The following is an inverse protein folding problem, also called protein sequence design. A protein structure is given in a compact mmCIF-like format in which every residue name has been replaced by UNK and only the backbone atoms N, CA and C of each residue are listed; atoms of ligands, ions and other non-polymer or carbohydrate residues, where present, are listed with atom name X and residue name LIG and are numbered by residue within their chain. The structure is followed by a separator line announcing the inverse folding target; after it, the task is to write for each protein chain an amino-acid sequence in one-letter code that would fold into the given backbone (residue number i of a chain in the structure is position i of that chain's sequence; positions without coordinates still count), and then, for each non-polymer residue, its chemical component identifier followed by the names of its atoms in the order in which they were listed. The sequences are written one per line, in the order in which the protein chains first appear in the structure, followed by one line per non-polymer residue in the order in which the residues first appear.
data_IF_293084851193
#
_entry.id   IF_293084851193
#
_cell.length_a   1.000
_cell.length_b   1.000
_cell.length_c   1.000
_cell.angle_alpha   90.00
_cell.angle_beta   90.00
_cell.angle_gamma   90.00
#
_symmetry.space_group_name_H-M   'P 1'
#
loop_
_entity.id
_entity.type
_entity.pdbx_description
1 polymer ?
#
# COMPACT_ATOMS: atom_id res chain seq x y z
N UNK A 1 55.48 40.30 -43.33
CA UNK A 1 56.39 39.23 -43.27
C UNK A 1 54.76 38.12 -41.94
N UNK A 2 54.41 37.20 -42.26
CA UNK A 2 53.37 36.43 -41.49
C UNK A 2 52.42 36.75 -42.38
N UNK A 3 52.02 36.11 -43.55
CA UNK A 3 50.54 35.58 -43.92
C UNK A 3 49.81 34.33 -44.03
N UNK A 4 48.64 34.03 -43.71
CA UNK A 4 47.69 33.08 -43.90
C UNK A 4 47.77 32.02 -43.29
N UNK A 5 46.77 31.64 -42.41
CA UNK A 5 46.14 30.23 -42.45
C UNK A 5 44.75 29.81 -41.78
N UNK A 6 44.27 30.47 -42.08
CA UNK A 6 42.58 30.45 -41.49
C UNK A 6 42.10 30.50 -42.55
N UNK A 7 41.48 30.15 -43.68
CA UNK A 7 40.22 29.69 -44.61
C UNK A 7 39.68 29.02 -45.19
N UNK A 8 40.42 27.62 -44.53
CA UNK A 8 40.43 25.99 -45.33
C UNK A 8 39.42 25.15 -44.16
N UNK A 9 38.39 25.82 -43.52
CA UNK A 9 37.67 24.32 -42.58
C UNK A 9 35.97 24.82 -42.55
N UNK A 10 35.67 25.67 -42.82
CA UNK A 10 34.15 26.22 -42.67
C UNK A 10 33.48 25.95 -43.86
N UNK A 11 33.98 25.71 -45.39
CA UNK A 11 33.23 25.46 -46.61
C UNK A 11 32.91 23.73 -46.43
N UNK A 12 33.44 23.19 -46.06
CA UNK A 12 32.98 21.54 -46.04
C UNK A 12 32.21 21.12 -44.62
N UNK A 13 32.09 22.14 -43.56
CA UNK A 13 30.55 21.30 -42.91
C UNK A 13 29.33 22.04 -43.46
N UNK A 14 29.32 22.73 -44.59
CA UNK A 14 28.36 23.27 -44.60
C UNK A 14 27.68 22.51 -46.04
N UNK A 15 28.31 21.78 -46.87
CA UNK A 15 27.99 20.88 -47.98
C UNK A 15 27.87 19.49 -47.40
N UNK A 16 27.64 19.12 -45.94
CA UNK A 16 27.42 17.83 -45.58
C UNK A 16 26.18 17.69 -45.06
N UNK A 17 25.52 18.75 -44.88
CA UNK A 17 24.13 18.98 -44.03
C UNK A 17 23.00 19.05 -44.96
N UNK A 18 23.43 19.42 -46.14
CA UNK A 18 22.02 19.38 -47.18
C UNK A 18 21.69 18.22 -47.48
N UNK A 19 22.32 17.26 -47.35
CA UNK A 19 22.03 15.85 -48.33
C UNK A 19 21.28 14.44 -47.40
N UNK A 20 21.17 14.97 -45.97
CA UNK A 20 20.30 14.44 -44.91
C UNK A 20 18.85 14.76 -44.55
N UNK A 21 18.68 15.16 -45.85
CA UNK A 21 16.60 16.00 -45.75
C UNK A 21 16.11 15.22 -46.88
N UNK A 22 16.67 13.75 -47.14
CA UNK A 22 15.68 12.60 -47.69
C UNK A 22 15.79 11.37 -47.10
N UNK A 23 14.16 10.93 -47.40
CA UNK A 23 13.95 9.60 -47.19
C UNK A 23 13.15 9.50 -45.35
N UNK A 24 12.42 10.17 -45.07
CA UNK A 24 11.21 9.99 -44.27
C UNK A 24 10.51 9.22 -44.99
N UNK A 25 10.46 8.13 -45.46
CA UNK A 25 9.03 7.42 -46.21
C UNK A 25 7.91 7.76 -46.09
N UNK A 26 6.71 7.80 -46.96
CA UNK A 26 5.60 8.31 -46.42
C UNK A 26 5.24 6.54 -45.35
N UNK A 27 6.04 5.55 -45.66
CA UNK A 27 5.87 4.26 -44.34
C UNK A 27 5.90 4.76 -43.08
N UNK A 28 7.17 5.73 -42.86
CA UNK A 28 7.71 6.04 -41.53
C UNK A 28 6.77 7.19 -41.15
N UNK A 29 6.33 8.16 -41.83
CA UNK A 29 5.16 8.60 -41.13
C UNK A 29 3.62 8.58 -40.80
N UNK A 30 3.21 7.34 -41.51
CA UNK A 30 2.35 6.87 -40.67
C UNK A 30 3.18 5.67 -39.75
N UNK A 31 3.94 5.15 -39.70
CA UNK A 31 4.01 4.68 -38.64
C UNK A 31 4.11 5.30 -37.38
N UNK A 32 4.68 6.45 -37.34
CA UNK A 32 4.80 7.11 -36.23
C UNK A 32 3.85 8.02 -35.86
N UNK A 33 2.91 8.21 -36.64
CA UNK A 33 1.07 8.44 -36.13
C UNK A 33 -0.02 7.24 -35.73
N UNK A 34 0.68 6.04 -36.01
CA UNK A 34 0.02 4.80 -35.19
C UNK A 34 0.52 4.68 -34.00
N UNK A 35 2.10 4.68 -34.11
CA UNK A 35 2.39 4.54 -33.05
C UNK A 35 2.40 5.60 -31.45
N UNK A 36 2.10 6.72 -32.01
CA UNK A 36 1.47 7.98 -31.48
C UNK A 36 0.05 8.22 -30.96
N UNK A 37 -0.24 7.21 -31.66
CA UNK A 37 -1.95 7.64 -31.65
C UNK A 37 -2.22 6.44 -30.73
N UNK A 38 -1.03 4.88 -30.37
CA UNK A 38 -1.24 3.78 -29.83
C UNK A 38 -1.01 4.28 -28.15
N UNK A 39 0.24 5.24 -28.31
CA UNK A 39 0.54 5.42 -27.18
C UNK A 39 -0.12 6.44 -26.20
N UNK A 40 -0.55 7.82 -27.03
CA UNK A 40 -1.94 8.27 -26.36
C UNK A 40 -2.87 8.06 -26.12
N UNK A 41 -3.73 6.59 -26.52
CA UNK A 41 -4.63 5.81 -26.32
C UNK A 41 -4.20 5.34 -24.92
N UNK A 42 -3.52 4.95 -24.51
CA UNK A 42 -2.76 4.02 -23.52
C UNK A 42 -2.70 4.82 -22.50
N UNK A 43 -1.26 6.22 -22.41
CA UNK A 43 -1.91 7.01 -21.95
C UNK A 43 -3.40 7.81 -21.25
N UNK A 44 -4.36 7.90 -22.09
CA UNK A 44 -5.86 7.68 -21.46
C UNK A 44 -6.35 6.85 -20.57
N UNK A 45 -6.25 5.70 -21.61
CA UNK A 45 -6.70 4.67 -20.57
C UNK A 45 -6.56 4.04 -19.76
N UNK A 46 -4.52 4.56 -18.56
CA UNK A 46 -4.29 3.70 -18.03
C UNK A 46 -5.01 4.75 -16.68
N UNK A 47 -4.98 6.06 -16.24
CA UNK A 47 -5.43 6.59 -15.69
C UNK A 47 -6.89 6.03 -15.12
N UNK A 48 -7.56 6.40 -16.12
CA UNK A 48 -9.04 6.17 -16.54
C UNK A 48 -9.50 4.60 -15.18
N UNK A 49 -8.59 3.78 -16.17
CA UNK A 49 -8.46 2.44 -15.58
C UNK A 49 -8.25 2.32 -14.15
N UNK A 50 -7.27 2.70 -13.81
CA UNK A 50 -7.08 3.19 -12.02
C UNK A 50 -7.95 3.65 -11.68
N UNK A 51 -8.45 5.38 -11.87
CA UNK A 51 -9.78 6.07 -11.29
C UNK A 51 -10.64 5.04 -10.98
N UNK A 52 -11.22 4.25 -12.12
CA UNK A 52 -12.73 3.57 -12.04
C UNK A 52 -12.01 2.03 -10.85
N UNK A 53 -11.11 1.93 -11.10
CA UNK A 53 -10.34 0.55 -9.87
C UNK A 53 -10.59 1.07 -8.40
N UNK A 54 -9.72 2.29 -8.31
CA UNK A 54 -10.15 3.14 -6.83
C UNK A 54 -11.40 3.52 -6.24
N UNK A 55 -12.54 4.00 -7.33
CA UNK A 55 -13.85 4.62 -7.06
C UNK A 55 -14.70 3.73 -7.14
N UNK A 56 -15.10 2.15 -7.89
CA UNK A 56 -15.59 1.54 -7.89
C UNK A 56 -15.17 0.24 -7.22
N UNK A 57 -14.53 -0.69 -7.32
CA UNK A 57 -13.92 -1.84 -6.62
C UNK A 57 -12.99 -1.48 -5.28
N UNK A 58 -12.18 -0.90 -5.22
CA UNK A 58 -11.79 -0.09 -4.00
C UNK A 58 -12.75 -0.09 -2.56
N UNK A 59 -13.68 0.52 -2.75
CA UNK A 59 -14.72 0.31 -1.90
C UNK A 59 -15.07 -0.86 -1.06
N UNK A 60 -15.88 -1.28 -2.57
CA UNK A 60 -16.67 -3.18 -2.06
C UNK A 60 -15.51 -3.89 -1.53
N UNK A 61 -14.25 -3.94 -1.70
CA UNK A 61 -12.93 -5.31 -1.35
C UNK A 61 -13.00 -4.42 0.25
N UNK A 62 -12.88 -2.78 0.85
CA UNK A 62 -12.72 -2.46 2.04
C UNK A 62 -13.98 -2.66 2.94
N UNK A 63 -15.36 -2.57 1.74
CA UNK A 63 -16.24 -2.88 3.05
C UNK A 63 -16.86 -4.32 3.16
N UNK A 64 -16.27 -5.11 2.16
CA UNK A 64 -15.64 -6.64 2.76
C UNK A 64 -14.72 -7.36 3.69
N UNK A 65 -13.51 -6.49 3.56
CA UNK A 65 -12.83 -6.57 4.62
C UNK A 65 -13.09 -5.94 5.75
N UNK A 66 -13.84 -4.75 6.25
CA UNK A 66 -14.32 -4.45 7.03
C UNK A 66 -15.52 -5.45 7.65
N UNK A 67 -16.24 -5.72 7.22
CA UNK A 67 -17.22 -6.78 7.19
C UNK A 67 -16.37 -8.19 7.97
N UNK A 68 -15.81 -8.48 7.38
CA UNK A 68 -14.99 -10.13 8.12
C UNK A 68 -13.52 -9.34 9.16
N UNK A 69 -13.08 -8.74 9.33
CA UNK A 69 -12.93 -8.00 10.52
C UNK A 69 -13.91 -8.24 11.71
N UNK A 70 -14.82 -6.73 11.51
CA UNK A 70 -15.98 -6.35 12.50
C UNK A 70 -16.70 -7.26 12.80
N UNK A 71 -17.37 -8.48 11.90
CA UNK A 71 -18.44 -8.95 11.64
C UNK A 71 -18.64 -10.78 11.88
N UNK A 72 -17.53 -10.97 11.17
CA UNK A 72 -17.42 -12.87 10.78
C UNK A 72 -16.10 -13.18 11.78
N UNK A 73 -15.26 -11.99 11.77
CA UNK A 73 -14.50 -12.96 12.86
C UNK A 73 -14.69 -12.98 14.06
N UNK A 74 -14.35 -14.00 14.94
CA UNK A 74 -14.21 -14.50 16.22
C UNK A 74 -12.98 -13.80 17.01
N UNK A 75 -13.25 -12.80 17.45
CA UNK A 75 -12.06 -11.56 17.69
C UNK A 75 -11.15 -12.35 19.34
N UNK A 76 -11.99 -12.97 20.11
CA UNK A 76 -10.50 -13.54 21.03
C UNK A 76 -9.65 -14.48 20.01
N UNK A 77 -10.58 -15.74 19.06
CA UNK A 77 -9.58 -16.54 18.19
C UNK A 77 -8.49 -15.79 17.74
N UNK A 78 -8.81 -14.76 17.29
CA UNK A 78 -7.81 -13.37 15.95
C UNK A 78 -6.97 -13.01 16.84
N UNK A 79 -7.49 -12.56 18.46
CA UNK A 79 -6.28 -11.83 19.12
C UNK A 79 -5.30 -12.84 19.33
N UNK A 80 -5.63 -14.25 19.76
CA UNK A 80 -4.83 -15.58 20.04
C UNK A 80 -3.74 -15.65 18.78
N UNK A 81 -4.50 -16.07 17.59
CA UNK A 81 -3.58 -16.28 16.39
C UNK A 81 -2.74 -15.08 16.17
N UNK A 82 -3.04 -13.61 16.71
CA UNK A 82 -1.85 -12.50 16.17
C UNK A 82 -1.14 -12.58 17.06
N UNK A 83 -1.07 -12.79 18.53
CA UNK A 83 0.20 -12.94 19.41
C UNK A 83 0.52 -14.01 19.05
N UNK A 84 0.55 -15.07 18.83
CA UNK A 84 1.22 -16.26 18.50
C UNK A 84 1.94 -16.28 17.16
N UNK A 85 1.76 -15.24 15.84
CA UNK A 85 2.47 -14.86 14.81
C UNK A 85 3.17 -13.56 15.75
N UNK A 86 2.79 -12.80 16.60
CA UNK A 86 3.73 -11.83 17.39
C UNK A 86 4.62 -12.73 17.96
N UNK A 87 4.96 -13.95 18.76
CA UNK A 87 5.71 -14.50 19.53
C UNK A 87 6.58 -14.94 18.24
N UNK A 88 6.38 -15.75 17.40
CA UNK A 88 7.18 -16.60 16.75
C UNK A 88 8.17 -15.48 15.23
N UNK A 89 7.43 -14.43 15.10
CA UNK A 89 8.42 -13.00 14.15
C UNK A 89 9.78 -12.70 15.41
N UNK A 90 9.12 -12.39 16.36
CA UNK A 90 9.88 -11.95 17.70
C UNK A 90 11.03 -12.95 17.71
N UNK A 91 10.89 -14.24 17.68
CA UNK A 91 11.83 -15.18 18.14
C UNK A 91 12.52 -15.78 16.55
N UNK A 92 12.20 -15.81 15.44
CA UNK A 92 12.55 -15.63 14.31
C UNK A 92 13.21 -14.36 14.01
N UNK A 93 13.45 -13.35 14.83
CA UNK A 93 14.30 -12.15 13.91
C UNK A 93 14.82 -11.14 15.69
N UNK A 94 15.75 -12.11 16.24
CA UNK A 94 15.65 -11.65 17.65
C UNK A 94 16.56 -10.19 17.70
N UNK A 95 17.38 -9.79 16.44
CA UNK A 95 18.18 -8.50 16.12
C UNK A 95 17.57 -7.31 16.00
N UNK A 96 15.88 -7.67 14.96
CA UNK A 96 15.07 -6.38 14.54
C UNK A 96 14.85 -5.07 15.79
N UNK A 97 14.96 -5.61 16.52
CA UNK A 97 14.61 -4.65 17.47
C UNK A 97 15.25 -4.00 18.30
N UNK A 98 16.81 -4.49 17.84
CA UNK A 98 18.36 -3.39 18.85
C UNK A 98 18.79 -2.49 17.77
N UNK A 99 18.79 -2.38 17.00
CA UNK A 99 19.63 -1.61 15.78
C UNK A 99 18.76 -0.25 15.18
N UNK A 100 17.81 0.15 15.39
CA UNK A 100 16.83 1.21 15.14
C UNK A 100 16.39 2.08 15.87
N UNK A 101 17.19 3.39 16.00
CA UNK A 101 16.64 4.33 16.80
C UNK A 101 15.61 5.34 16.51
N UNK A 102 14.30 4.98 16.63
CA UNK A 102 13.57 6.15 16.14
C UNK A 102 12.46 5.90 15.08
N UNK A 103 13.00 4.62 14.20
CA UNK A 103 11.97 4.23 13.21
C UNK A 103 10.93 2.93 13.49
N UNK A 104 9.35 2.99 13.34
CA UNK A 104 8.67 1.91 13.55
C UNK A 104 8.97 0.94 12.08
N UNK A 105 9.96 0.44 12.45
CA UNK A 105 9.80 -0.91 11.66
C UNK A 105 8.77 -1.78 11.33
N UNK A 106 8.26 -1.71 10.56
CA UNK A 106 6.68 -2.69 9.97
C UNK A 106 7.37 -3.57 9.37
N UNK A 107 7.19 -4.96 9.81
CA UNK A 107 7.71 -6.03 9.08
C UNK A 107 6.15 -6.76 8.26
N UNK A 108 6.13 -6.29 6.91
CA UNK A 108 5.10 -7.43 6.37
C UNK A 108 5.77 -8.59 6.03
N UNK A 109 4.58 -9.25 6.75
CA UNK A 109 4.69 -10.96 6.97
C UNK A 109 4.20 -11.76 5.22
N UNK A 110 4.98 -12.46 5.06
CA UNK A 110 4.93 -13.32 3.79
C UNK A 110 3.40 -14.16 3.99
N UNK A 111 2.95 -14.25 2.64
CA UNK A 111 1.65 -14.84 2.58
C UNK A 111 1.85 -16.71 2.61
N UNK A 112 3.21 -17.27 2.34
CA UNK A 112 3.50 -18.33 2.59
C UNK A 112 3.85 -18.65 4.12
N UNK A 113 4.38 -17.35 5.18
CA UNK A 113 4.57 -17.65 6.91
C UNK A 113 2.51 -17.41 7.72
N UNK A 114 1.88 -16.74 6.30
CA UNK A 114 0.73 -16.61 7.54
C UNK A 114 -0.34 -17.48 6.77
N UNK A 115 0.21 -18.82 6.22
CA UNK A 115 -0.31 -20.13 5.95
C UNK A 115 -0.70 -20.54 7.19
N UNK A 116 -0.01 -20.38 8.51
CA UNK A 116 -0.11 -21.07 9.56
C UNK A 116 -1.34 -20.46 10.70
N UNK A 117 -1.66 -19.52 10.04
CA UNK A 117 -2.55 -18.91 11.03
C UNK A 117 -3.75 -18.58 9.87
N UNK A 118 -4.77 -19.47 10.55
CA UNK A 118 -5.83 -19.34 9.23
C UNK A 118 -6.74 -18.40 9.47
N UNK A 119 -6.83 -17.66 10.77
CA UNK A 119 -7.81 -16.89 10.55
C UNK A 119 -7.56 -15.24 10.15
N UNK A 120 -6.40 -15.32 10.32
CA UNK A 120 -5.31 -14.04 9.97
C UNK A 120 -5.52 -14.19 8.60
N UNK A 121 -5.32 -15.03 7.93
CA UNK A 121 -5.24 -15.91 6.27
C UNK A 121 -6.44 -15.70 6.10
N UNK A 122 -7.49 -15.77 6.18
CA UNK A 122 -8.95 -15.54 5.91
C UNK A 122 -9.81 -14.14 6.08
N UNK A 123 -8.95 -13.44 6.92
CA UNK A 123 -9.26 -12.06 6.87
C UNK A 123 -8.91 -11.56 5.36
N UNK A 124 -7.75 -11.86 5.25
CA UNK A 124 -7.64 -11.62 3.61
C UNK A 124 -6.79 -10.00 3.74
N UNK A 125 -6.55 -9.58 4.84
CA UNK A 125 -5.85 -7.88 4.79
C UNK A 125 -4.37 -7.86 4.73
N UNK A 126 -3.63 -6.58 4.53
CA UNK A 126 -2.31 -7.02 4.92
C UNK A 126 -1.57 -6.53 6.52
N UNK A 127 -0.57 -7.96 6.67
CA UNK A 127 -0.07 -8.18 8.24
C UNK A 127 1.17 -7.76 8.07
N UNK A 128 1.02 -7.13 9.41
CA UNK A 128 2.58 -5.98 9.52
C UNK A 128 2.51 -6.81 11.02
N UNK A 129 3.85 -6.62 11.45
CA UNK A 129 4.52 -6.85 12.72
C UNK A 129 5.12 -5.73 12.96
N UNK A 130 5.04 -5.14 14.06
CA UNK A 130 5.44 -3.89 14.79
C UNK A 130 7.08 -4.53 15.47
N UNK A 131 8.07 -3.87 15.77
CA UNK A 131 9.08 -4.28 16.63
C UNK A 131 8.48 -4.59 18.41
N UNK A 132 7.42 -3.68 18.41
CA UNK A 132 7.05 -3.99 19.95
C UNK A 132 5.74 -4.97 20.22
N UNK A 133 5.72 -6.07 19.02
CA UNK A 133 4.77 -7.21 18.94
C UNK A 133 3.48 -7.11 18.27
N UNK A 134 3.83 -5.96 18.47
CA UNK A 134 1.69 -5.54 17.48
C UNK A 134 1.99 -5.62 16.31
N UNK A 135 0.67 -6.87 16.36
CA UNK A 135 0.58 -7.35 15.23
C UNK A 135 -0.82 -6.35 14.13
N UNK A 136 -0.65 -5.87 13.47
CA UNK A 136 -1.67 -5.01 12.58
C UNK A 136 -2.17 -5.55 10.96
N UNK A 137 -3.46 -5.92 11.09
CA UNK A 137 -3.73 -6.15 10.08
C UNK A 137 -4.81 -5.10 9.70
N UNK A 138 -3.83 -4.64 8.13
CA UNK A 138 -4.33 -3.24 7.63
C UNK A 138 -6.10 -3.85 6.56
N UNK A 139 -6.79 -3.35 6.48
CA UNK A 139 -7.45 -2.91 5.39
C UNK A 139 -7.37 -1.50 4.83
N UNK A 140 -7.19 -1.63 2.99
CA UNK A 140 -6.95 -0.54 2.66
C UNK A 140 -5.98 -0.46 1.66
N UNK A 141 -6.38 -0.92 0.27
CA UNK A 141 -5.72 -0.74 -1.09
C UNK A 141 -6.37 0.61 -1.56
N UNK A 142 -6.84 1.46 -0.86
CA UNK A 142 -7.55 2.93 -1.70
C UNK A 142 -6.67 4.18 -1.06
N UNK A 143 -7.86 5.09 -0.73
CA UNK A 143 -7.48 6.03 0.17
C UNK A 143 -7.85 6.27 1.36
N UNK A 144 -8.41 4.90 2.03
CA UNK A 144 -8.47 4.65 3.00
C UNK A 144 -7.76 3.95 4.24
N UNK A 145 -7.51 4.22 5.21
CA UNK A 145 -6.85 3.12 6.54
C UNK A 145 -7.84 2.51 7.03
N UNK A 146 -7.69 1.58 7.24
CA UNK A 146 -9.01 0.81 8.35
C UNK A 146 -8.34 -0.70 8.95
N UNK A 147 -8.29 -1.36 9.47
CA UNK A 147 -7.69 -2.77 10.40
C UNK A 147 -8.05 -2.51 12.10
N UNK A 148 -7.13 -3.92 12.61
CA UNK A 148 -7.62 -4.32 13.66
C UNK A 148 -5.60 -3.95 14.15
N UNK A 149 -5.32 -3.66 15.34
CA UNK A 149 -4.43 -3.83 16.24
C UNK A 149 -4.29 -4.86 17.19
N UNK A 150 -3.58 -5.81 17.13
CA UNK A 150 -3.24 -6.95 18.42
C UNK A 150 -2.20 -6.55 18.72
N UNK A 151 -2.37 -6.20 20.39
CA UNK A 151 -1.18 -6.14 21.45
C UNK A 151 -0.72 -7.49 21.94
N UNK A 152 0.54 -7.73 22.26
CA UNK A 152 0.98 -8.52 23.28
C UNK A 152 0.58 -8.65 24.26
N UNK A 153 0.83 -9.81 24.99
CA UNK A 153 0.32 -9.98 26.65
C UNK A 153 1.21 -9.22 27.28
N UNK A 154 2.75 -8.75 27.13
CA UNK A 154 3.62 -8.17 28.15
C UNK A 154 3.48 -7.23 27.12
N UNK A 155 2.77 -6.19 26.29
CA UNK A 155 2.59 -4.88 26.07
C UNK A 155 2.62 -3.84 26.44
N UNK A 156 3.61 -3.12 26.82
CA UNK A 156 3.74 -1.31 27.39
C UNK A 156 4.21 -0.24 26.92
N UNK A 157 3.29 0.35 27.11
CA UNK A 157 3.01 1.55 26.59
C UNK A 157 4.05 2.35 26.36
N UNK A 158 4.87 2.96 25.09
CA UNK A 158 5.60 3.24 24.58
C UNK A 158 5.83 5.22 25.37
N UNK A 159 4.88 5.40 25.53
CA UNK A 159 4.26 6.87 25.93
C UNK A 159 3.16 6.86 26.51
N UNK A 160 3.19 7.63 27.61
CA UNK A 160 1.48 8.36 28.84
C UNK A 160 0.46 8.41 27.63
N UNK A 161 0.31 8.94 26.13
CA UNK A 161 -0.54 8.85 25.48
C UNK A 161 -0.54 8.10 23.94
N UNK A 162 -0.20 6.86 24.52
CA UNK A 162 0.41 5.90 23.37
C UNK A 162 -1.61 5.80 22.77
N UNK A 163 -1.87 6.20 21.68
CA UNK A 163 -3.04 5.82 20.74
C UNK A 163 -3.36 4.59 20.32
N UNK A 164 -4.32 3.53 21.32
CA UNK A 164 -3.95 1.99 20.53
C UNK A 164 -5.14 1.81 19.52
N UNK A 165 -6.04 3.21 19.02
CA UNK A 165 -6.88 2.83 17.92
C UNK A 165 -8.46 3.47 18.53
N UNK A 166 -9.52 3.74 17.47
CA UNK A 166 -10.59 3.95 17.96
C UNK A 166 -11.35 3.08 18.98
N UNK A 167 -11.43 2.22 18.73
CA UNK A 167 -12.56 1.11 19.49
C UNK A 167 -12.00 -0.03 19.64
N UNK A 168 -11.83 -0.72 20.83
CA UNK A 168 -11.72 -1.88 21.73
C UNK A 168 -12.48 -2.68 21.15
N UNK A 169 -12.63 -4.04 20.65
CA UNK A 169 -13.46 -5.21 20.19
C UNK A 169 -13.54 -5.94 21.01
N UNK A 170 -12.17 -6.31 21.77
CA UNK A 170 -12.08 -7.56 23.00
C UNK A 170 -10.36 -6.78 23.40
N UNK A 171 -10.31 -7.58 24.90
CA UNK A 171 -9.37 -6.65 25.67
C UNK A 171 -8.17 -6.77 24.92
N UNK A 172 -7.05 -5.91 24.26
CA UNK A 172 -5.79 -6.16 23.50
C UNK A 172 -6.01 -6.20 22.13
N UNK A 173 -7.40 -6.40 21.62
CA UNK A 173 -7.20 -5.59 20.29
C UNK A 173 -8.58 -5.12 19.61
N UNK A 174 -7.76 -3.75 19.14
CA UNK A 174 -8.21 -2.50 18.88
C UNK A 174 -8.61 -2.65 17.14
N UNK A 175 -9.95 -1.83 17.12
CA UNK A 175 -10.03 -0.94 15.54
C UNK A 175 -9.95 -0.13 15.54
N UNK A 176 -8.67 0.73 14.50
CA UNK A 176 -8.98 1.34 13.29
C UNK A 176 -9.71 2.32 12.58
N UNK A 177 -10.22 3.17 12.03
CA UNK A 177 -10.98 3.43 10.97
C UNK A 177 -10.48 5.26 11.05
N UNK A 178 -9.80 5.70 9.54
CA UNK A 178 -9.96 7.18 9.45
C UNK A 178 -10.93 7.84 9.15
N UNK A 179 -12.00 7.42 9.60
CA UNK A 179 -13.50 7.70 9.43
C UNK A 179 -13.45 8.35 10.87
N UNK A 180 -13.46 7.70 11.96
CA UNK A 180 -13.31 8.27 13.46
C UNK A 180 -12.75 9.86 13.50
N UNK A 181 -11.82 9.79 12.43
CA UNK A 181 -10.94 11.55 12.44
C UNK A 181 -12.13 12.61 11.78
N UNK A 182 -13.06 12.08 10.83
CA UNK A 182 -14.46 13.11 10.21
C UNK A 182 -15.80 12.91 10.47
N UNK A 183 -16.21 11.54 11.36
CA UNK A 183 -17.32 11.54 11.72
C UNK A 183 -17.38 11.41 12.98
N UNK A 184 -17.52 12.21 14.64
CA UNK A 184 -17.49 12.25 15.18
C UNK A 184 -18.96 11.12 15.67
N UNK A 185 -19.79 11.02 15.68
CA UNK A 185 -20.74 9.65 15.28
C UNK A 185 -20.31 8.52 14.75
N UNK A 186 -19.03 8.48 14.37
CA UNK A 186 -19.00 6.91 13.70
C UNK A 186 -18.76 5.91 14.81
N UNK A 187 -18.63 5.96 15.83
CA UNK A 187 -18.58 4.80 16.78
C UNK A 187 -19.73 4.18 16.50
N UNK A 188 -20.96 4.80 16.66
CA UNK A 188 -22.61 4.43 16.72
C UNK A 188 -22.55 3.62 15.76
N UNK A 189 -22.00 3.64 14.06
CA UNK A 189 -22.25 3.01 13.14
C UNK A 189 -21.45 2.05 13.20
N UNK A 190 -20.31 1.48 13.82
CA UNK A 190 -19.22 0.10 14.23
C UNK A 190 -20.07 -0.54 15.42
N UNK A 191 -20.56 0.21 16.57
CA UNK A 191 -21.69 -0.48 17.45
C UNK A 191 -22.94 -1.05 16.55
N UNK A 192 -23.15 -0.68 15.65
CA UNK A 192 -24.55 -0.96 14.94
C UNK A 192 -23.82 -2.50 14.01
N UNK A 193 -22.82 -1.91 14.00
CA UNK A 193 -22.26 -3.68 12.46
C UNK A 193 -22.43 -4.44 13.32
N UNK A 194 -21.34 -4.20 15.17
CA UNK A 194 -21.23 -5.17 15.50
C UNK A 194 -22.61 -6.13 16.27
N UNK A 195 -23.59 -5.35 16.81
CA UNK A 195 -24.47 -5.05 17.04
C UNK A 195 -25.87 -6.46 16.28
N UNK A 196 -25.82 -6.17 15.18
CA UNK A 196 -26.18 -6.91 14.20
C UNK A 196 -25.74 -8.12 13.73
N UNK A 197 -24.32 -8.45 14.04
CA UNK A 197 -24.21 -9.90 13.95
C UNK A 197 -24.00 -10.69 14.95
N UNK A 198 -24.25 -10.36 16.11
CA UNK A 198 -23.74 -11.07 17.46
C UNK A 198 -25.86 -11.61 17.60
N UNK A 199 -26.59 -11.74 16.46
CA UNK A 199 -27.67 -12.33 16.91
C UNK A 199 -27.72 -13.49 16.15
#
# INVERSE_FOLDING_TARGET
MCVAFAKGTIQGVVGRMKKKRRIFSRRNIVVLLVVSTAGLLLFAFIPVGFFAYFVLIGPIQDARLQKRLLCNADHRTLLEECRRLSKQVVIDNPDKGKEEPMGVVVMRVPDSELSKFRLVRRIGGRVFVNIDGVVSIEGGGTMRHFGVDAYPEDFREPFSNYDYGNKELVPGLWYYDDRYNRDNNYDKVIDGMLRRNRK
#
